data_IF_683260804722
#
_entry.id   IF_683260804722
#
_cell.length_a   1.000
_cell.length_b   1.000
_cell.length_c   1.000
_cell.angle_alpha   90.00
_cell.angle_beta   90.00
_cell.angle_gamma   90.00
#
_symmetry.space_group_name_H-M   'P 1'
#
loop_
_entity.id
_entity.type
_entity.pdbx_description
1 polymer ?
#
# COMPACT_ATOMS: atom_id res chain seq x y z
N UNK A 1 -14.03 -13.17 -16.60
CA UNK A 1 -13.09 -13.30 -17.53
C UNK A 1 -12.38 -13.60 -16.61
N UNK A 2 -11.83 -15.51 -16.60
CA UNK A 2 -10.92 -16.21 -16.03
C UNK A 2 -9.67 -15.62 -15.82
N UNK A 3 -8.69 -15.12 -17.20
CA UNK A 3 -7.45 -15.06 -17.43
C UNK A 3 -7.28 -13.63 -17.07
N UNK A 4 -8.35 -12.97 -16.72
CA UNK A 4 -8.09 -11.23 -15.95
C UNK A 4 -7.56 -11.31 -14.99
N UNK A 5 -7.96 -12.30 -14.20
CA UNK A 5 -7.42 -12.38 -12.74
C UNK A 5 -6.10 -12.71 -12.65
N UNK A 6 -5.63 -13.66 -13.52
CA UNK A 6 -3.89 -13.89 -13.73
C UNK A 6 -3.07 -12.25 -13.56
N UNK A 7 -3.59 -11.21 -14.17
CA UNK A 7 -3.22 -10.17 -13.82
C UNK A 7 -3.78 -8.99 -12.84
N UNK A 8 -4.63 -9.39 -12.48
CA UNK A 8 -5.66 -8.27 -11.84
C UNK A 8 -6.73 -8.96 -11.04
N UNK A 9 -6.18 -9.18 -9.98
CA UNK A 9 -6.54 -10.36 -8.73
C UNK A 9 -6.01 -10.26 -7.47
N UNK A 10 -6.58 -11.78 -6.68
CA UNK A 10 -6.20 -11.58 -5.35
C UNK A 10 -4.80 -12.70 -5.46
N UNK A 11 -5.02 -13.43 -6.50
CA UNK A 11 -3.26 -14.28 -6.74
C UNK A 11 -2.91 -14.10 -7.96
N UNK A 12 -2.95 -12.60 -8.38
CA UNK A 12 -2.27 -12.17 -9.76
C UNK A 12 -0.45 -12.15 -9.47
N UNK A 13 -0.20 -12.54 -10.66
CA UNK A 13 1.64 -12.92 -11.17
C UNK A 13 2.19 -11.27 -10.92
N UNK A 14 1.57 -10.47 -10.80
CA UNK A 14 1.93 -8.89 -10.16
C UNK A 14 2.38 -8.63 -9.02
N UNK A 15 1.42 -9.44 -8.28
CA UNK A 15 1.55 -9.04 -6.48
C UNK A 15 2.56 -10.44 -6.23
N UNK A 16 2.46 -11.57 -6.72
CA UNK A 16 2.99 -12.79 -6.18
C UNK A 16 4.43 -12.10 -6.87
N UNK A 17 5.18 -11.66 -7.82
CA UNK A 17 6.15 -10.92 -7.66
C UNK A 17 7.00 -10.27 -6.94
N UNK A 18 5.84 -9.01 -7.00
CA UNK A 18 6.54 -7.25 -6.38
C UNK A 18 6.84 -8.25 -4.94
N UNK A 19 5.86 -8.95 -4.09
CA UNK A 19 6.12 -9.13 -3.02
C UNK A 19 7.47 -9.65 -2.27
N UNK A 20 7.83 -10.72 -3.27
CA UNK A 20 9.20 -11.59 -3.07
C UNK A 20 10.30 -10.58 -3.76
N UNK A 21 10.07 -9.96 -4.75
CA UNK A 21 10.76 -9.21 -5.07
C UNK A 21 11.15 -7.70 -4.12
N UNK A 22 10.43 -7.10 -3.82
CA UNK A 22 10.44 -5.84 -2.66
C UNK A 22 11.50 -6.39 -1.38
N UNK A 23 10.52 -7.50 -0.92
CA UNK A 23 11.16 -8.30 0.14
C UNK A 23 13.04 -8.36 -0.22
N UNK A 24 12.85 -8.99 -1.20
CA UNK A 24 14.22 -9.24 -1.41
C UNK A 24 15.33 -8.23 -1.53
N UNK A 25 14.88 -7.50 -2.58
CA UNK A 25 15.69 -6.31 -2.25
C UNK A 25 15.62 -4.93 -1.27
N UNK A 26 14.70 -5.30 -0.43
CA UNK A 26 14.80 -4.14 0.70
C UNK A 26 15.90 -4.93 2.27
N UNK A 27 15.72 -6.66 2.06
CA UNK A 27 16.46 -7.09 2.61
C UNK A 27 15.60 -7.55 4.05
N UNK A 28 14.00 -7.59 3.87
CA UNK A 28 13.27 -8.19 4.67
C UNK A 28 12.30 -9.53 4.30
N UNK A 29 12.03 -9.81 5.18
CA UNK A 29 11.37 -11.75 5.10
C UNK A 29 9.82 -11.41 5.20
N UNK A 30 9.72 -10.08 5.44
CA UNK A 30 8.15 -9.77 5.38
C UNK A 30 7.07 -10.25 4.01
N UNK A 31 7.68 -10.32 2.90
CA UNK A 31 7.07 -10.69 2.09
C UNK A 31 6.73 -11.91 1.47
N UNK A 32 8.24 -13.35 2.32
CA UNK A 32 7.93 -14.04 1.85
C UNK A 32 7.28 -15.02 2.29
N UNK A 33 7.02 -15.67 0.80
CA UNK A 33 5.66 -16.71 0.90
C UNK A 33 6.26 -17.61 -0.08
N UNK A 34 5.43 -19.11 0.22
CA UNK A 34 6.24 -20.24 -0.42
C UNK A 34 5.23 -20.46 -2.22
N UNK A 35 5.64 -19.37 -2.99
CA UNK A 35 5.33 -19.27 -4.48
C UNK A 35 4.90 -20.83 -5.11
N UNK A 36 6.14 -21.68 -4.44
CA UNK A 36 6.09 -23.09 -5.51
C UNK A 36 5.10 -24.32 -4.92
N UNK A 37 4.50 -23.58 -3.47
CA UNK A 37 3.72 -24.35 -3.13
C UNK A 37 2.07 -23.81 -3.62
N UNK A 38 2.19 -22.78 -3.90
CA UNK A 38 0.96 -22.08 -4.28
C UNK A 38 0.59 -22.55 -5.73
N UNK A 39 2.04 -21.94 -6.51
CA UNK A 39 2.09 -22.32 -8.01
C UNK A 39 1.57 -24.11 -8.81
N UNK A 40 1.67 -24.97 -7.62
CA UNK A 40 1.45 -26.29 -8.07
C UNK A 40 -0.03 -27.19 -7.41
N UNK A 41 -0.19 -25.81 -6.75
CA UNK A 41 -1.80 -25.89 -6.09
C UNK A 41 -2.70 -25.01 -6.36
N UNK A 42 -2.36 -24.27 -7.63
CA UNK A 42 -3.87 -23.62 -8.42
C UNK A 42 -4.33 -24.43 -9.09
N UNK A 43 -5.65 -23.62 -9.41
CA UNK A 43 -6.63 -24.85 -10.01
C UNK A 43 -7.47 -23.76 -10.73
N UNK A 44 -8.69 -24.72 -11.84
CA UNK A 44 -9.49 -23.90 -12.11
C UNK A 44 -10.81 -24.37 -11.39
N UNK A 45 -11.69 -24.02 -11.13
CA UNK A 45 -12.79 -24.52 -10.50
C UNK A 45 -14.07 -23.38 -10.70
N UNK A 46 -15.56 -23.86 -10.29
CA UNK A 46 -16.78 -23.30 -10.74
C UNK A 46 -16.62 -21.84 -9.52
N UNK A 47 -17.09 -20.88 -9.83
CA UNK A 47 -17.75 -19.79 -8.97
C UNK A 47 -19.33 -20.55 -8.43
N UNK A 48 -19.21 -20.56 -7.05
CA UNK A 48 -20.60 -20.87 -6.10
C UNK A 48 -21.83 -20.54 -6.58
N UNK A 49 -21.72 -19.14 -6.84
CA UNK A 49 -22.79 -18.62 -7.15
C UNK A 49 -22.86 -18.60 -8.67
N UNK A 50 -22.46 -18.06 -9.75
CA UNK A 50 -22.51 -18.01 -10.64
C UNK A 50 -22.16 -18.96 -11.77
N UNK A 51 -21.65 -19.97 -11.47
CA UNK A 51 -21.14 -21.14 -12.17
C UNK A 51 -20.05 -20.69 -12.96
N UNK A 52 -19.73 -19.63 -13.23
CA UNK A 52 -18.28 -19.13 -14.09
C UNK A 52 -17.58 -19.75 -13.04
N UNK A 53 -16.44 -20.27 -14.24
CA UNK A 53 -14.86 -20.74 -14.41
C UNK A 53 -14.17 -19.32 -13.74
N UNK A 54 -13.18 -19.84 -12.68
CA UNK A 54 -12.46 -18.90 -11.66
C UNK A 54 -11.12 -19.19 -11.43
N UNK A 55 -10.38 -19.06 -10.84
CA UNK A 55 -8.95 -19.17 -10.48
C UNK A 55 -9.11 -19.93 -9.08
N UNK A 56 -8.67 -21.00 -8.27
CA UNK A 56 -8.67 -21.66 -7.15
C UNK A 56 -7.94 -21.55 -6.57
N UNK A 57 -7.31 -22.16 -5.23
CA UNK A 57 -6.19 -23.14 -4.85
C UNK A 57 -6.70 -24.37 -4.41
N UNK A 58 -6.16 -25.58 -4.41
CA UNK A 58 -6.46 -26.87 -3.91
C UNK A 58 -5.98 -26.39 -2.44
N UNK A 59 -6.76 -27.55 -1.96
CA UNK A 59 -7.34 -27.44 -0.56
C UNK A 59 -5.61 -28.11 0.26
N UNK A 60 -4.79 -28.73 -0.21
CA UNK A 60 -3.53 -29.04 -0.14
C UNK A 60 -2.73 -27.41 0.14
N UNK A 61 -2.99 -26.53 -1.11
CA UNK A 61 -2.54 -25.10 -1.09
C UNK A 61 -3.07 -24.11 0.32
N UNK A 62 -3.91 -24.54 0.66
CA UNK A 62 -4.32 -23.81 1.70
C UNK A 62 -3.65 -22.55 2.27
N UNK A 63 -2.54 -22.91 3.05
CA UNK A 63 -1.50 -22.49 3.84
C UNK A 63 -0.83 -21.67 2.77
N UNK A 64 -0.31 -21.96 2.02
CA UNK A 64 -0.04 -21.04 0.81
C UNK A 64 -0.15 -19.73 0.69
N UNK A 65 -1.66 -19.94 0.20
CA UNK A 65 -2.51 -18.89 0.48
C UNK A 65 -2.65 -17.88 1.50
N UNK A 66 -3.05 -18.57 2.72
CA UNK A 66 -2.83 -17.83 3.78
C UNK A 66 -1.22 -16.95 3.83
N UNK A 67 -0.30 -17.63 3.70
CA UNK A 67 0.56 -17.15 3.96
C UNK A 67 1.11 -15.93 3.00
N UNK A 68 0.32 -15.97 1.52
CA UNK A 68 0.47 -14.57 0.24
C UNK A 68 -0.17 -13.63 1.54
N UNK A 69 -1.33 -13.89 2.00
CA UNK A 69 -2.20 -12.95 2.18
C UNK A 69 -1.07 -12.31 3.04
N UNK A 70 -0.95 -13.13 4.29
CA UNK A 70 -0.07 -12.45 5.92
C UNK A 70 1.11 -11.91 5.09
N UNK A 71 1.95 -11.88 4.52
CA UNK A 71 3.38 -11.60 3.48
C UNK A 71 2.55 -10.21 3.11
N UNK A 72 1.23 -10.11 2.19
CA UNK A 72 1.22 -9.26 1.88
C UNK A 72 0.78 -8.25 2.75
N UNK A 73 -0.08 -8.24 4.10
CA UNK A 73 -0.41 -7.24 5.42
C UNK A 73 1.05 -6.94 5.51
N UNK A 74 2.25 -7.74 5.69
CA UNK A 74 3.22 -7.27 6.67
C UNK A 74 4.20 -6.38 5.43
N UNK A 75 4.04 -6.67 4.08
CA UNK A 75 4.75 -5.59 3.54
C UNK A 75 3.81 -4.18 3.15
N UNK A 76 2.82 -4.18 3.45
CA UNK A 76 2.12 -2.96 3.61
C UNK A 76 2.25 -2.63 5.05
N UNK A 77 2.48 -2.80 5.97
CA UNK A 77 2.27 -2.31 7.13
C UNK A 77 4.06 -1.51 7.33
N UNK A 78 5.16 -2.86 7.41
CA UNK A 78 6.64 -2.43 7.44
C UNK A 78 7.07 -1.72 6.52
N UNK A 79 6.73 -2.07 5.47
CA UNK A 79 7.46 -1.17 3.98
C UNK A 79 6.54 0.11 3.06
N UNK A 80 5.74 -0.41 3.08
CA UNK A 80 4.56 0.90 2.06
C UNK A 80 3.97 1.67 2.73
N UNK A 81 3.40 1.67 3.88
CA UNK A 81 3.19 2.05 4.46
C UNK A 81 4.13 2.95 6.09
N UNK A 82 5.81 2.38 5.62
CA UNK A 82 6.30 3.10 6.68
C UNK A 82 6.44 4.45 6.61
N UNK A 83 6.33 5.09 7.78
CA UNK A 83 5.60 6.48 8.24
C UNK A 83 6.99 7.42 7.13
N UNK A 84 8.49 6.93 7.54
CA UNK A 84 9.30 7.71 6.54
C UNK A 84 9.30 7.84 5.35
N UNK A 85 8.72 6.86 4.63
CA UNK A 85 8.28 6.55 3.12
C UNK A 85 6.98 7.45 2.81
N UNK A 86 6.35 7.36 3.75
CA UNK A 86 4.65 8.35 3.58
C UNK A 86 5.34 9.91 3.71
N UNK A 87 6.12 10.33 4.85
CA UNK A 87 6.90 11.25 4.50
C UNK A 87 7.40 11.93 3.63
N UNK A 88 8.07 11.29 2.67
CA UNK A 88 8.99 10.80 1.29
C UNK A 88 8.33 10.98 -0.05
N UNK A 89 7.05 10.15 0.13
CA UNK A 89 5.86 9.79 -0.58
C UNK A 89 4.88 11.36 -0.81
N UNK A 90 4.99 12.19 0.25
CA UNK A 90 4.08 13.44 0.17
C UNK A 90 5.01 14.68 -0.27
N UNK A 91 6.40 14.59 0.06
CA UNK A 91 7.00 15.52 -0.57
C UNK A 91 7.65 15.57 -2.15
N UNK A 92 7.76 14.10 -2.40
CA UNK A 92 7.92 13.54 -4.28
C UNK A 92 6.87 13.77 -4.67
N UNK A 93 5.23 13.88 -4.30
CA UNK A 93 4.01 14.49 -4.97
C UNK A 93 4.46 16.23 -5.31
N UNK A 94 4.26 16.81 -4.09
CA UNK A 94 4.06 18.47 -3.78
C UNK A 94 5.74 18.72 -4.27
N UNK A 95 7.00 17.45 -4.62
CA UNK A 95 7.94 18.55 -5.89
C UNK A 95 7.12 18.23 -7.37
N UNK A 96 6.48 17.25 -7.89
CA UNK A 96 6.17 16.60 -8.89
C UNK A 96 5.44 17.88 -9.72
N UNK A 97 4.25 18.24 -8.42
CA UNK A 97 3.17 19.65 -8.88
C UNK A 97 4.36 20.72 -9.57
N UNK A 98 5.17 21.28 -8.06
CA UNK A 98 6.03 22.21 -8.72
C UNK A 98 6.75 22.09 -9.63
N UNK A 99 7.55 21.24 -9.98
CA UNK A 99 7.95 20.60 -11.27
C UNK A 99 7.11 21.00 -12.49
N UNK A 100 6.29 20.65 -12.85
CA UNK A 100 5.18 20.41 -13.75
C UNK A 100 4.74 21.75 -13.73
N UNK A 101 4.37 22.30 -12.67
CA UNK A 101 3.80 23.84 -12.98
C UNK A 101 5.40 25.10 -13.67
N UNK A 102 6.65 24.48 -13.43
CA UNK A 102 7.57 25.28 -14.13
C UNK A 102 7.66 25.50 -15.58
N UNK A 103 7.47 23.61 -15.82
CA UNK A 103 8.03 23.21 -16.98
C UNK A 103 6.71 22.85 -18.24
N UNK A 104 5.53 22.51 -17.87
CA UNK A 104 4.60 22.54 -18.41
C UNK A 104 3.50 23.35 -17.97
N UNK A 105 3.35 24.44 -17.39
CA UNK A 105 2.54 25.26 -16.48
C UNK A 105 0.97 24.46 -15.79
N UNK A 106 0.93 23.39 -15.29
CA UNK A 106 0.00 22.49 -15.21
C UNK A 106 0.84 21.85 -13.83
N UNK A 107 0.08 21.74 -12.63
CA UNK A 107 0.45 20.91 -11.40
C UNK A 107 -0.19 19.33 -11.93
N UNK A 108 -0.48 19.52 -12.82
CA UNK A 108 -0.58 17.53 -13.27
C UNK A 108 0.07 16.96 -14.79
N UNK A 109 0.26 16.11 -14.96
CA UNK A 109 0.41 15.57 -16.70
C UNK A 109 -0.67 15.75 -17.42
N UNK A 110 -0.59 16.08 -18.16
CA UNK A 110 -1.13 16.40 -19.58
C UNK A 110 -1.91 14.65 -19.78
N UNK A 111 -2.95 15.52 -20.27
CA UNK A 111 -4.34 14.17 -20.49
C UNK A 111 -3.47 13.40 -21.87
N UNK A 112 -4.08 12.20 -21.76
CA UNK A 112 -3.36 10.98 -22.97
C UNK A 112 -4.13 11.59 -24.05
N UNK A 113 -4.80 12.52 -24.54
CA UNK A 113 -5.46 12.55 -25.88
C UNK A 113 -4.82 12.64 -26.99
N UNK A 114 -3.29 13.42 -27.15
CA UNK A 114 -2.95 13.49 -28.42
C UNK A 114 -1.17 12.60 -28.13
N UNK A 115 -0.91 12.56 -29.23
CA UNK A 115 0.42 11.62 -29.31
C UNK A 115 1.30 12.71 -28.65
N UNK A 116 1.31 13.89 -28.70
CA UNK A 116 1.88 14.85 -28.14
C UNK A 116 2.18 14.70 -26.83
N UNK A 117 0.94 14.59 -26.01
CA UNK A 117 0.84 14.36 -24.41
C UNK A 117 1.17 13.26 -24.08
N UNK A 118 1.70 12.00 -24.62
CA UNK A 118 1.94 10.95 -24.68
C UNK A 118 3.79 10.89 -24.27
N UNK A 119 4.20 11.27 -25.73
CA UNK A 119 5.45 11.49 -25.69
C UNK A 119 6.20 12.83 -24.35
N UNK A 120 4.95 13.54 -24.48
CA UNK A 120 5.00 14.48 -22.93
C UNK A 120 5.39 13.59 -21.15
N UNK A 121 4.36 12.90 -21.47
CA UNK A 121 4.39 12.02 -20.04
C UNK A 121 5.68 11.28 -20.18
N UNK A 122 5.80 10.16 -21.52
CA UNK A 122 6.92 9.43 -21.58
C UNK A 122 8.15 10.32 -21.59
N UNK A 123 8.90 11.61 -21.69
CA UNK A 123 10.02 12.67 -21.48
C UNK A 123 9.71 12.55 -19.73
N UNK A 124 9.28 12.19 -18.77
CA UNK A 124 9.03 12.36 -17.37
C UNK A 124 9.91 10.83 -16.65
N UNK A 125 10.86 10.89 -16.17
CA UNK A 125 11.39 9.64 -15.90
C UNK A 125 12.26 9.85 -14.77
N UNK A 126 13.11 9.26 -13.84
CA UNK A 126 13.56 9.17 -12.38
C UNK A 126 14.21 10.21 -12.91
N UNK A 127 15.45 10.07 -13.91
CA UNK A 127 16.78 10.57 -14.44
C UNK A 127 16.36 12.07 -14.54
N UNK A 128 14.92 12.72 -15.07
CA UNK A 128 15.10 13.90 -15.33
C UNK A 128 14.08 14.65 -13.87
N UNK A 129 13.65 14.08 -13.45
CA UNK A 129 13.05 14.50 -11.61
C UNK A 129 14.35 14.80 -11.11
N UNK A 130 15.27 13.95 -10.75
CA UNK A 130 16.74 13.67 -9.89
C UNK A 130 17.65 14.89 -10.87
N UNK A 131 17.72 15.45 -11.77
CA UNK A 131 18.70 16.08 -12.51
C UNK A 131 17.82 17.44 -12.26
N UNK A 132 16.55 17.64 -12.36
CA UNK A 132 16.27 19.15 -11.89
C UNK A 132 16.16 19.60 -10.11
N UNK A 133 15.53 18.46 -10.05
CA UNK A 133 15.60 18.56 -7.99
C UNK A 133 17.57 19.01 -7.65
N UNK A 134 18.63 18.35 -8.37
CA UNK A 134 20.01 18.43 -8.19
C UNK A 134 19.90 19.80 -8.51
N UNK A 135 19.51 20.56 -9.90
CA UNK A 135 19.60 21.94 -10.51
C UNK A 135 19.06 22.99 -9.54
N UNK A 136 18.29 22.48 -8.18
CA UNK A 136 17.86 22.97 -7.15
C UNK A 136 16.39 23.59 -7.35
N UNK A 137 15.73 22.98 -8.39
CA UNK A 137 13.88 23.27 -8.74
C UNK A 137 13.20 22.27 -7.71
N UNK A 138 11.97 22.38 -7.88
CA UNK A 138 11.39 21.32 -7.16
C UNK A 138 10.74 21.63 -5.66
N UNK A 139 10.71 22.92 -5.56
CA UNK A 139 10.25 24.35 -4.40
C UNK A 139 10.63 23.62 -2.91
N UNK A 140 10.30 24.13 -2.27
CA UNK A 140 10.70 23.72 -0.61
C UNK A 140 10.72 22.33 -0.13
N UNK A 141 9.31 21.75 -0.82
CA UNK A 141 10.03 20.34 -0.64
C UNK A 141 10.48 19.47 -1.61
N UNK A 142 11.15 19.87 -3.05
CA UNK A 142 12.29 19.36 -3.90
C UNK A 142 13.42 20.10 -2.46
N UNK A 143 13.85 20.87 -2.45
CA UNK A 143 14.82 20.92 -1.24
C UNK A 143 15.13 20.51 -0.13
N UNK A 144 13.94 19.46 0.81
CA UNK A 144 13.56 19.03 1.73
C UNK A 144 13.82 17.56 1.53
N UNK A 145 13.87 17.06 0.02
CA UNK A 145 14.22 15.88 -0.29
C UNK A 145 15.65 15.75 -0.70
N UNK A 146 16.18 16.78 -1.38
CA UNK A 146 17.48 16.90 -1.51
C UNK A 146 17.97 16.59 -0.17
N UNK A 147 17.70 17.94 0.81
CA UNK A 147 18.69 18.18 2.25
C UNK A 147 18.46 17.11 3.11
N UNK A 148 17.12 16.18 2.39
CA UNK A 148 16.84 14.81 3.53
C UNK A 148 16.10 15.63 5.03
N UNK A 149 15.83 16.79 4.99
CA UNK A 149 14.92 17.52 5.84
C UNK A 149 13.47 16.85 5.72
N UNK A 150 12.81 16.36 5.47
CA UNK A 150 11.62 15.79 5.33
C UNK A 150 10.59 15.93 6.35
N UNK A 151 9.72 15.74 6.26
CA UNK A 151 8.49 16.22 8.00
C UNK A 151 8.75 14.95 8.82
N UNK A 152 8.39 15.19 9.97
CA UNK A 152 8.56 13.94 10.82
C UNK A 152 6.87 13.81 11.80
N UNK A 153 6.94 12.74 12.09
CA UNK A 153 5.63 12.02 12.57
C UNK A 153 5.98 12.19 14.20
N UNK A 154 5.11 12.63 14.65
CA UNK A 154 4.29 13.62 16.06
C UNK A 154 3.31 12.37 16.75
N UNK A 155 2.69 12.31 15.72
CA UNK A 155 1.21 11.48 16.53
C UNK A 155 1.27 10.37 15.51
N UNK A 156 0.96 9.11 16.14
CA UNK A 156 0.03 8.00 15.55
C UNK A 156 -0.85 7.42 16.01
N UNK A 157 -1.55 6.81 15.43
CA UNK A 157 -2.38 5.17 15.80
C UNK A 157 -1.90 4.34 15.83
N UNK A 158 -2.74 3.21 16.58
CA UNK A 158 -2.51 1.86 15.66
C UNK A 158 -3.04 1.86 14.04
N UNK A 159 -2.69 0.55 14.02
CA UNK A 159 -3.01 0.17 12.64
C UNK A 159 -4.40 0.58 12.42
N UNK A 160 -5.13 -0.50 13.47
CA UNK A 160 -6.23 -0.19 13.05
C UNK A 160 -7.13 0.06 14.99
N UNK A 161 -7.30 1.53 14.44
CA UNK A 161 -7.26 2.29 15.60
C UNK A 161 -8.88 2.41 16.32
N UNK A 162 -8.81 2.48 17.71
CA UNK A 162 -9.98 2.10 18.48
C UNK A 162 -10.42 4.14 18.30
N UNK A 163 -12.08 4.30 18.72
CA UNK A 163 -12.56 5.43 18.94
C UNK A 163 -11.63 6.52 19.93
N UNK A 164 -10.80 5.96 20.82
CA UNK A 164 -10.37 6.59 21.94
C UNK A 164 -9.06 7.04 21.10
N UNK A 165 -8.34 6.39 20.63
CA UNK A 165 -7.33 7.12 19.67
C UNK A 165 -7.72 7.62 18.29
N UNK A 166 -8.69 7.44 17.52
CA UNK A 166 -9.74 8.74 17.18
C UNK A 166 -9.28 9.86 17.67
N UNK A 167 -9.76 9.92 18.90
CA UNK A 167 -10.61 11.56 19.30
C UNK A 167 -9.04 12.04 19.77
N UNK A 168 -8.46 11.24 20.64
CA UNK A 168 -6.86 11.55 20.36
C UNK A 168 -5.79 12.35 19.68
N UNK A 169 -6.30 11.69 18.30
CA UNK A 169 -5.82 12.40 17.22
C UNK A 169 -6.28 13.15 17.04
N UNK A 170 -7.61 14.11 17.54
CA UNK A 170 -8.54 14.84 16.76
C UNK A 170 -7.89 16.02 17.66
N UNK A 171 -7.73 15.17 19.12
CA UNK A 171 -6.88 16.55 20.36
C UNK A 171 -5.48 16.84 19.82
N UNK A 172 -4.81 15.71 19.41
CA UNK A 172 -3.70 16.52 19.11
C UNK A 172 -3.39 17.20 17.74
N UNK A 173 -4.21 16.84 16.87
CA UNK A 173 -4.60 17.92 15.90
C UNK A 173 -5.04 19.25 16.11
N UNK A 174 -5.64 19.23 17.12
CA UNK A 174 -6.15 20.76 17.74
C UNK A 174 -4.74 21.48 18.28
N UNK A 175 -4.48 20.78 18.90
CA UNK A 175 -3.33 21.21 19.54
C UNK A 175 -2.45 21.54 19.05
N UNK A 176 -1.73 20.93 18.13
CA UNK A 176 -0.63 21.00 16.84
C UNK A 176 -1.14 22.28 15.34
N UNK A 177 -2.62 22.52 15.87
CA UNK A 177 -2.84 23.66 14.63
C UNK A 177 -1.67 24.82 14.54
N UNK A 178 -1.67 24.86 12.81
CA UNK A 178 -0.68 25.50 12.44
C UNK A 178 1.01 25.20 12.69
N UNK A 179 1.67 24.17 13.20
CA UNK A 179 2.58 23.30 12.90
C UNK A 179 2.15 22.28 12.29
N UNK A 180 1.23 22.03 11.38
CA UNK A 180 0.80 20.59 10.99
C UNK A 180 0.97 20.72 9.34
N UNK A 181 2.04 20.05 8.59
CA UNK A 181 2.25 20.34 7.12
C UNK A 181 1.15 19.42 6.27
N UNK A 182 1.27 17.56 7.09
CA UNK A 182 -0.16 16.76 6.34
C UNK A 182 -0.63 15.51 6.95
N UNK A 183 -1.42 15.59 7.00
CA UNK A 183 -1.85 14.37 7.96
C UNK A 183 -2.18 12.49 6.98
N UNK A 184 -1.66 11.82 7.17
CA UNK A 184 -2.07 11.11 6.28
C UNK A 184 -2.24 9.68 7.36
N UNK A 185 -3.27 9.27 6.37
CA UNK A 185 -4.77 8.47 6.52
C UNK A 185 -4.49 7.32 5.10
N UNK A 186 -3.68 6.01 5.54
CA UNK A 186 -3.55 5.43 4.36
C UNK A 186 -4.92 4.64 4.45
N UNK A 187 -5.80 4.60 3.72
CA UNK A 187 -6.71 4.00 3.66
C UNK A 187 -6.36 2.90 2.43
N UNK A 188 -6.31 1.65 2.66
CA UNK A 188 -5.89 0.65 1.86
C UNK A 188 -6.73 -0.67 2.19
N UNK A 189 -7.84 -0.76 1.68
CA UNK A 189 -8.42 -2.33 1.16
C UNK A 189 -7.36 -3.57 0.20
N UNK A 190 -6.13 -3.35 1.32
CA UNK A 190 -5.07 -4.45 0.67
C UNK A 190 -5.50 -5.71 0.65
N UNK A 191 -6.94 -6.28 1.19
CA UNK A 191 -7.34 -7.83 1.57
C UNK A 191 -8.68 -6.97 1.39
N UNK A 192 -9.62 -7.87 0.32
CA UNK A 192 -11.56 -8.21 0.93
C UNK A 192 -11.85 -8.99 0.94
N UNK A 193 -11.85 -9.38 2.00
CA UNK A 193 -13.00 -10.40 2.45
C UNK A 193 -14.60 -10.22 1.44
N UNK A 194 -14.93 -11.62 1.23
CA UNK A 194 -16.02 -11.20 0.59
C UNK A 194 -16.40 -11.92 -1.03
N UNK A 195 -16.78 -10.65 -2.02
CA UNK A 195 -16.45 -11.14 -3.31
C UNK A 195 -15.17 -11.45 -3.66
N UNK A 196 -14.16 -11.19 -2.84
CA UNK A 196 -13.14 -11.35 -3.72
C UNK A 196 -12.04 -11.95 -2.98
N UNK A 197 -13.06 -12.57 -1.95
CA UNK A 197 -11.76 -13.46 -1.48
C UNK A 197 -11.04 -14.95 -2.04
N UNK A 198 -10.29 -15.58 -1.84
CA UNK A 198 -9.33 -16.75 -2.43
C UNK A 198 -9.94 -17.60 -2.27
N UNK A 199 -10.18 -18.49 -3.53
CA UNK A 199 -11.61 -19.16 -3.08
C UNK A 199 -10.43 -20.61 -3.25
N UNK A 200 -10.75 -21.74 -2.04
CA UNK A 200 -10.44 -23.06 -2.13
C UNK A 200 -11.31 -23.98 -2.77
N UNK A 201 -10.73 -24.75 -3.43
CA UNK A 201 -11.36 -26.22 -4.01
C UNK A 201 -10.94 -27.44 -3.08
N UNK A 202 -12.13 -28.33 -2.64
CA UNK A 202 -12.25 -29.12 -1.86
C UNK A 202 -12.58 -30.52 -2.25
N UNK A 203 -11.98 -31.46 -2.08
CA UNK A 203 -12.88 -32.74 -2.63
C UNK A 203 -13.48 -33.41 -1.18
N UNK A 204 -14.80 -33.04 -1.36
CA UNK A 204 -15.81 -33.39 -0.06
C UNK A 204 -15.94 -34.91 -0.34
N UNK A 205 -16.62 -35.35 -1.74
CA UNK A 205 -16.59 -36.86 -2.16
C UNK A 205 -15.76 -37.26 -2.89
N UNK A 206 -16.12 -39.00 -3.60
CA UNK A 206 -15.31 -39.30 -4.70
C UNK A 206 -15.92 -38.24 -5.78
N UNK A 207 -15.16 -37.14 -6.70
CA UNK A 207 -16.02 -37.07 -7.74
C UNK A 207 -17.18 -35.90 -7.73
N UNK A 208 -16.87 -35.56 -6.15
CA UNK A 208 -17.56 -34.33 -5.92
C UNK A 208 -16.72 -33.58 -5.16
N UNK A 209 -16.73 -31.79 -5.92
CA UNK A 209 -15.82 -31.19 -5.80
C UNK A 209 -16.96 -29.68 -4.84
N UNK A 210 -15.97 -29.02 -4.21
CA UNK A 210 -17.11 -27.83 -3.36
C UNK A 210 -15.98 -26.91 -3.43
N UNK A 211 -16.31 -25.67 -3.91
CA UNK A 211 -15.36 -24.27 -3.89
C UNK A 211 -15.92 -23.26 -2.62
N UNK A 212 -15.02 -22.99 -1.57
CA UNK A 212 -15.64 -21.86 -0.73
C UNK A 212 -14.24 -21.01 -0.24
N UNK A 213 -15.00 -19.88 0.18
CA UNK A 213 -13.72 -18.81 0.48
C UNK A 213 -12.70 -19.10 0.97
N UNK A 214 -11.24 -18.95 0.99
CA UNK A 214 -10.41 -19.27 1.87
C UNK A 214 -10.21 -18.54 3.66
N UNK A 215 -10.99 -17.36 4.14
CA UNK A 215 -11.43 -16.81 5.23
C UNK A 215 -12.78 -17.97 5.68
N UNK A 216 -13.23 -19.14 5.16
CA UNK A 216 -14.16 -19.89 5.83
C UNK A 216 -13.30 -21.08 6.77
N UNK A 217 -12.06 -21.28 6.25
CA UNK A 217 -10.94 -22.45 6.62
C UNK A 217 -10.35 -21.36 7.72
N UNK A 218 -9.86 -20.32 7.54
CA UNK A 218 -8.42 -19.62 8.22
C UNK A 218 -9.22 -18.15 8.91
N UNK A 219 -8.82 -18.71 9.92
CA UNK A 219 -9.46 -17.44 11.56
C UNK A 219 -8.28 -16.48 11.55
N UNK A 220 -7.38 -16.75 11.11
CA UNK A 220 -6.30 -15.42 10.70
C UNK A 220 -6.58 -14.46 9.78
N UNK A 221 -7.04 -14.91 8.53
CA UNK A 221 -7.46 -14.59 7.44
C UNK A 221 -8.95 -13.64 7.72
N UNK A 222 -9.91 -14.43 8.29
CA UNK A 222 -10.83 -13.72 8.87
C UNK A 222 -11.42 -12.74 9.78
N UNK A 223 -10.13 -12.75 10.49
CA UNK A 223 -10.11 -11.61 11.21
C UNK A 223 -9.20 -10.83 11.23
N UNK A 224 -8.35 -10.66 9.71
CA UNK A 224 -7.58 -9.66 9.24
C UNK A 224 -8.07 -8.74 9.11
N UNK A 225 -7.94 -7.62 9.64
CA UNK A 225 -8.77 -5.87 9.59
C UNK A 225 -8.30 -4.99 8.78
N UNK A 226 -9.03 -4.46 7.62
CA UNK A 226 -8.50 -3.52 7.00
C UNK A 226 -7.46 -2.46 7.72
N UNK A 227 -6.44 -1.85 7.45
CA UNK A 227 -5.76 -0.52 7.92
C UNK A 227 -6.14 0.79 7.84
N UNK A 228 -6.50 0.99 8.90
CA UNK A 228 -7.24 2.85 8.78
C UNK A 228 -6.28 3.54 10.16
N UNK A 229 -4.92 3.42 9.63
CA UNK A 229 -3.63 4.30 10.80
C UNK A 229 -4.18 5.32 10.67
N UNK A 230 -4.13 6.20 11.53
CA UNK A 230 -3.79 7.92 11.12
C UNK A 230 -2.36 8.50 11.79
N UNK A 231 -2.20 9.37 11.24
CA UNK A 231 -0.68 10.03 11.35
C UNK A 231 0.10 11.47 11.07
N UNK A 232 0.05 12.14 12.27
CA UNK A 232 0.13 13.74 12.05
C UNK A 232 1.75 14.15 11.57
N UNK A 233 2.09 14.51 10.78
CA UNK A 233 3.29 15.09 10.24
C UNK A 233 3.58 16.42 10.44
N UNK A 234 4.93 17.06 11.09
CA UNK A 234 5.28 18.77 11.03
C UNK A 234 6.45 18.63 10.67
N UNK A 235 7.11 19.79 10.67
CA UNK A 235 8.48 20.31 9.78
C UNK A 235 9.15 19.67 10.63
N UNK A 236 10.61 19.61 10.36
CA UNK A 236 11.73 18.94 11.11
C UNK A 236 12.64 19.99 11.89
N UNK A 237 12.05 21.02 12.18
CA UNK A 237 12.17 22.14 12.66
C UNK A 237 11.11 22.86 14.11
N UNK A 238 9.87 22.13 13.76
CA UNK A 238 8.80 22.18 14.37
C UNK A 238 8.62 20.80 15.53
N UNK A 239 9.45 20.14 15.27
CA UNK A 239 9.21 18.77 16.02
C UNK A 239 9.44 18.51 16.96
N UNK A 240 10.30 18.95 18.03
CA UNK A 240 10.51 19.29 19.47
C UNK A 240 9.61 20.01 20.18
N UNK A 241 9.11 21.13 19.25
CA UNK A 241 7.53 22.40 19.68
C UNK A 241 6.94 21.14 19.57
N UNK A 242 6.51 20.33 18.82
CA UNK A 242 5.31 19.80 19.08
C UNK A 242 4.94 18.64 19.76
N UNK A 243 6.43 18.07 19.82
CA UNK A 243 6.52 17.09 20.97
C UNK A 243 5.99 17.49 22.61
N UNK A 244 6.62 18.86 22.53
CA UNK A 244 5.94 19.05 23.99
C UNK A 244 4.85 19.45 23.88
N UNK A 245 4.31 20.25 22.78
CA UNK A 245 2.72 20.59 23.15
C UNK A 245 1.65 19.39 23.12
N UNK A 246 2.00 18.07 22.45
CA UNK A 246 0.86 16.90 23.03
C UNK A 246 1.36 16.34 23.74
N UNK A 247 2.24 16.23 24.66
CA UNK A 247 2.94 15.54 25.55
C UNK A 247 2.56 13.86 25.67
N UNK A 248 3.14 13.32 24.12
CA UNK A 248 2.64 12.45 23.92
C UNK A 248 4.12 11.59 23.99
N UNK A 249 3.97 10.93 24.96
CA UNK A 249 5.21 9.85 25.28
C UNK A 249 5.34 8.59 24.66
N UNK A 250 6.41 8.49 23.78
CA UNK A 250 6.49 7.31 22.95
C UNK A 250 6.60 6.05 24.13
N UNK A 251 5.12 5.26 24.12
CA UNK A 251 5.10 3.87 24.58
C UNK A 251 6.02 3.03 23.88
#
# INVERSE_FOLDING_TARGET
>A
MLWRNLVDGQIDADRADYLLRDSYHIGTNYGSYDLKRLLVTLTISEHPETGAPLIAVEEGGLHAAEALIIARYLMFTQVYFHHTRRAYDHHIAETMKTLLLEEINRETFLPPTSLENIDNYLSWDDWKVLGLLSQGKGGKDGCALRERKHHRQVFYTSEVPTEVELDQSKEASAKLSGLIQFVDEPEKSWYSTGEKDIMIERNVAPGSKETQPLSSFSSVIRCLLPIRQRRIYVSLQDKSKAEALINWKEG
#
